data_IF_780917185528
#
_entry.id   IF_780917185528
#
_cell.length_a   1.000
_cell.length_b   1.000
_cell.length_c   1.000
_cell.angle_alpha   90.00
_cell.angle_beta   90.00
_cell.angle_gamma   90.00
#
_symmetry.space_group_name_H-M   'P 1'
#
loop_
_entity.id
_entity.type
_entity.pdbx_description
1 polymer ?
#
# COMPACT_ATOMS: atom_id res chain seq x y z
N UNK A 1 -4.00 -22.39 13.71
CA UNK A 1 -4.18 -21.06 12.28
C UNK A 1 -4.66 -20.43 12.06
N UNK A 2 -3.05 -19.32 11.76
CA UNK A 2 -3.49 -17.89 11.93
C UNK A 2 -4.66 -17.46 10.94
N UNK A 3 -5.63 -16.40 10.91
CA UNK A 3 -6.28 -16.37 9.63
C UNK A 3 -5.71 -15.61 8.60
N UNK A 4 -5.99 -16.04 7.27
CA UNK A 4 -5.87 -14.85 6.18
C UNK A 4 -6.31 -13.84 6.90
N UNK A 5 -5.22 -12.90 7.03
CA UNK A 5 -5.62 -11.17 7.33
C UNK A 5 -6.28 -10.33 6.49
N UNK A 6 -7.59 -9.79 6.38
CA UNK A 6 -8.23 -9.11 5.63
C UNK A 6 -8.13 -8.37 5.47
N UNK A 7 -6.10 -7.63 5.42
CA UNK A 7 -5.42 -6.21 5.01
C UNK A 7 -5.51 -6.75 3.44
N UNK A 8 -4.88 -7.97 2.92
CA UNK A 8 -5.23 -7.76 1.36
C UNK A 8 -6.83 -7.94 0.39
N UNK A 9 -7.42 -8.13 0.79
CA UNK A 9 -8.90 -7.88 0.97
C UNK A 9 -9.08 -6.71 -0.58
N UNK A 10 -9.08 -7.00 -1.68
CA UNK A 10 -9.38 -5.89 -2.53
C UNK A 10 -10.74 -5.46 -2.52
N UNK A 11 -11.49 -6.19 -1.93
CA UNK A 11 -13.29 -5.76 -1.78
C UNK A 11 -13.47 -4.62 -0.69
N UNK A 12 -12.50 -4.39 0.40
CA UNK A 12 -12.63 -4.23 1.69
C UNK A 12 -12.60 -2.34 1.12
N UNK A 13 -13.43 -1.51 1.63
CA UNK A 13 -13.19 -0.69 1.93
C UNK A 13 -12.50 0.64 1.74
N UNK A 14 -11.59 1.18 0.74
CA UNK A 14 -10.31 2.00 1.14
C UNK A 14 -10.70 2.83 2.47
N UNK A 15 -9.58 3.22 3.14
CA UNK A 15 -9.77 4.08 4.04
C UNK A 15 -9.78 5.65 3.50
N UNK A 16 -10.86 6.63 4.42
CA UNK A 16 -10.79 7.57 3.97
C UNK A 16 -9.86 9.05 3.78
N UNK A 17 -8.97 8.68 4.28
CA UNK A 17 -7.80 9.41 4.63
C UNK A 17 -6.19 8.91 3.74
N UNK A 18 -5.60 10.19 3.18
CA UNK A 18 -4.50 9.09 2.27
C UNK A 18 -2.96 8.48 3.18
N UNK A 19 -3.24 8.90 4.24
CA UNK A 19 -2.30 8.46 5.29
C UNK A 19 -2.38 7.06 5.61
N UNK A 20 -3.74 6.83 5.80
CA UNK A 20 -4.58 5.85 6.55
C UNK A 20 -4.49 4.79 5.17
N UNK A 21 -4.50 5.12 4.13
CA UNK A 21 -4.44 4.63 2.97
C UNK A 21 -2.96 3.97 2.69
N UNK A 22 -1.82 4.19 2.98
CA UNK A 22 -0.39 4.07 2.58
C UNK A 22 -0.35 2.79 3.76
N UNK A 23 -0.67 3.39 5.15
CA UNK A 23 -0.79 1.98 5.89
C UNK A 23 -1.73 1.00 5.62
N UNK A 24 -2.58 1.01 5.61
CA UNK A 24 -3.65 -0.10 4.81
C UNK A 24 -2.42 -1.16 3.55
N UNK A 25 -2.28 -0.24 2.77
CA UNK A 25 -1.16 -1.15 1.62
C UNK A 25 0.00 -1.49 2.26
N UNK A 26 0.52 -1.08 3.64
CA UNK A 26 1.73 -1.87 3.94
C UNK A 26 1.48 -3.26 4.59
N UNK A 27 0.16 -3.23 5.46
CA UNK A 27 -0.18 -3.94 6.36
C UNK A 27 -0.49 -4.76 4.94
N UNK A 28 -1.30 -4.51 4.15
CA UNK A 28 -1.89 -5.63 2.81
C UNK A 28 -0.24 -6.51 2.05
N UNK A 29 1.03 -5.46 1.88
CA UNK A 29 1.90 -6.07 1.60
C UNK A 29 2.54 -7.02 2.51
N UNK A 30 2.61 -6.62 3.53
CA UNK A 30 3.48 -7.59 4.58
C UNK A 30 2.85 -8.93 4.78
N UNK A 31 1.35 -9.02 5.01
CA UNK A 31 0.55 -10.08 5.23
C UNK A 31 0.34 -10.67 3.98
N UNK A 32 0.84 -10.07 2.44
CA UNK A 32 1.03 -11.34 1.13
C UNK A 32 2.23 -11.79 1.50
N UNK A 33 3.24 -10.95 1.36
CA UNK A 33 4.76 -11.58 2.17
C UNK A 33 4.73 -12.82 3.32
N UNK A 34 4.15 -12.68 4.09
CA UNK A 34 3.90 -13.81 4.90
C UNK A 34 3.44 -14.67 4.34
N UNK A 35 2.21 -15.00 3.45
CA UNK A 35 1.52 -15.76 2.49
C UNK A 35 2.33 -16.68 1.96
N UNK A 36 2.67 -15.67 0.87
CA UNK A 36 3.99 -15.99 -0.08
C UNK A 36 4.93 -17.26 0.41
N UNK A 37 5.41 -16.56 1.60
CA UNK A 37 6.40 -17.21 2.26
C UNK A 37 5.84 -18.87 3.29
N UNK A 38 4.36 -19.19 3.29
CA UNK A 38 3.83 -20.33 3.85
C UNK A 38 3.56 -20.87 2.29
N UNK A 39 2.73 -20.39 1.61
CA UNK A 39 2.43 -21.12 0.31
C UNK A 39 4.12 -21.84 0.02
N UNK A 40 5.40 -21.48 -0.15
CA UNK A 40 6.33 -21.34 -0.91
C UNK A 40 6.90 -23.04 -0.23
N UNK A 41 6.57 -23.20 1.32
CA UNK A 41 7.32 -23.91 2.22
C UNK A 41 6.07 -25.53 1.82
N UNK A 42 4.70 -24.98 1.26
CA UNK A 42 3.85 -26.09 1.16
C UNK A 42 4.06 -26.81 0.02
N UNK A 43 5.17 -25.76 -1.33
CA UNK A 43 5.15 -26.20 -2.19
C UNK A 43 3.81 -25.63 -2.95
N UNK A 44 2.40 -24.86 -2.60
CA UNK A 44 1.31 -24.85 -3.81
C UNK A 44 1.55 -23.55 -4.69
N UNK A 45 2.17 -23.98 -5.63
CA UNK A 45 2.32 -23.03 -6.94
C UNK A 45 1.16 -22.24 -7.18
N UNK A 46 -0.01 -22.94 -7.74
CA UNK A 46 -1.50 -22.05 -7.75
C UNK A 46 -1.30 -20.90 -6.71
N UNK A 47 -1.84 -21.64 -5.89
CA UNK A 47 -1.69 -20.34 -4.57
C UNK A 47 -1.09 -18.61 -4.54
N UNK A 48 0.40 -19.48 -5.02
CA UNK A 48 1.66 -18.53 -5.06
C UNK A 48 1.84 -17.97 -6.19
N UNK A 49 1.10 -18.37 -7.81
CA UNK A 49 1.21 -17.47 -8.64
C UNK A 49 0.00 -16.20 -7.78
N UNK A 50 -1.32 -16.75 -7.56
CA UNK A 50 -2.23 -15.76 -7.02
C UNK A 50 -1.69 -14.91 -5.96
N UNK A 51 -0.85 -14.94 -5.23
CA UNK A 51 -0.18 -14.34 -4.26
C UNK A 51 0.86 -13.06 -4.73
N UNK A 52 1.50 -13.33 -5.81
CA UNK A 52 2.31 -12.70 -6.79
C UNK A 52 1.21 -11.47 -7.49
N UNK A 53 0.29 -12.12 -7.93
CA UNK A 53 -0.81 -11.05 -8.79
C UNK A 53 -1.19 -9.78 -7.89
N UNK A 54 -1.38 -10.47 -6.81
CA UNK A 54 -2.03 -9.41 -5.35
C UNK A 54 -1.32 -8.89 -5.07
N UNK A 55 -0.08 -8.90 -5.03
CA UNK A 55 1.05 -8.35 -4.30
C UNK A 55 1.53 -6.99 -5.50
N UNK A 56 1.25 -7.56 -6.48
CA UNK A 56 1.79 -7.00 -7.87
C UNK A 56 0.75 -5.37 -8.30
N UNK A 57 -0.61 -5.82 -7.65
CA UNK A 57 -1.31 -5.04 -7.47
C UNK A 57 -1.43 -3.73 -5.99
N UNK A 58 -1.29 -4.42 -4.96
CA UNK A 58 -0.75 -3.77 -4.14
C UNK A 58 0.39 -2.81 -3.87
N UNK A 59 1.21 -3.27 -4.45
CA UNK A 59 2.36 -2.03 -4.72
C UNK A 59 1.66 -0.94 -5.71
N UNK A 60 1.15 -1.70 -6.64
CA UNK A 60 0.25 -0.16 -7.68
C UNK A 60 -0.25 0.38 -6.65
N UNK A 61 -0.91 0.31 -6.42
CA UNK A 61 -2.09 0.85 -5.34
C UNK A 61 -0.91 1.89 -4.28
N UNK A 62 -0.35 1.11 -3.71
CA UNK A 62 0.73 1.83 -2.49
C UNK A 62 1.16 2.95 -3.62
N UNK A 63 2.16 3.03 -4.64
CA UNK A 63 2.72 3.63 -5.50
C UNK A 63 1.52 5.04 -6.02
N UNK A 64 0.18 4.51 -6.33
CA UNK A 64 -0.29 5.53 -6.27
C UNK A 64 -0.39 6.65 -5.35
N UNK A 65 -0.63 6.13 -4.13
CA UNK A 65 -0.53 6.94 -3.25
C UNK A 65 0.53 7.84 -2.34
N UNK A 66 1.33 6.88 -2.54
CA UNK A 66 2.64 7.83 -2.58
C UNK A 66 3.53 8.92 -3.29
N UNK A 67 2.75 8.44 -4.63
CA UNK A 67 3.05 9.69 -5.57
C UNK A 67 2.11 11.01 -4.87
N UNK A 68 1.05 10.71 -4.96
CA UNK A 68 0.25 11.88 -4.39
C UNK A 68 0.34 12.34 -2.87
N UNK A 69 1.24 11.99 -2.01
CA UNK A 69 1.53 12.15 -0.95
C UNK A 69 2.96 13.37 -1.23
N UNK A 70 3.65 12.89 -2.14
CA UNK A 70 4.59 13.19 -2.27
C UNK A 70 4.41 14.73 -3.00
N UNK A 71 3.83 15.13 -4.31
CA UNK A 71 2.72 16.12 -4.30
C UNK A 71 2.41 17.22 -4.06
N UNK A 72 1.66 16.45 -2.98
CA UNK A 72 0.86 17.77 -1.82
C UNK A 72 2.51 17.88 -0.93
N UNK A 73 3.01 17.00 -0.52
CA UNK A 73 4.20 17.79 -0.26
C UNK A 73 5.08 19.00 -0.30
N UNK A 74 5.19 19.31 -2.24
CA UNK A 74 5.87 19.79 -2.60
C UNK A 74 5.25 21.13 -2.43
N UNK A 75 4.37 20.78 -3.17
CA UNK A 75 3.36 22.25 -3.06
C UNK A 75 3.10 22.96 -1.58
N UNK A 76 3.12 22.24 -0.52
CA UNK A 76 3.32 23.14 1.06
C UNK A 76 4.90 24.03 0.84
N UNK A 77 5.70 22.95 0.69
CA UNK A 77 7.11 23.73 1.04
C UNK A 77 7.22 24.90 -0.34
N UNK A 78 6.32 24.80 -1.61
CA UNK A 78 6.27 26.09 -2.29
C UNK A 78 5.72 27.05 -1.68
N UNK A 79 4.30 26.87 -1.65
CA UNK A 79 3.63 27.93 -0.80
C UNK A 79 4.95 28.67 0.65
N UNK A 80 4.85 27.18 1.09
CA UNK A 80 6.17 28.25 2.76
C UNK A 80 7.13 29.12 1.60
N UNK A 81 7.99 28.56 0.93
CA UNK A 81 8.97 29.51 -0.35
C UNK A 81 8.16 30.64 -0.23
N UNK A 82 6.89 30.93 -0.35
CA UNK A 82 6.63 32.12 -1.52
C UNK A 82 5.52 32.97 -0.75
N UNK A 83 5.59 32.71 0.37
CA UNK A 83 4.57 33.28 1.55
C UNK A 83 5.71 34.12 2.31
N UNK A 84 7.08 34.31 2.06
CA UNK A 84 8.18 35.07 3.11
C UNK A 84 8.24 36.57 2.22
N UNK A 85 6.95 36.99 1.16
CA UNK A 85 7.39 38.23 0.77
C UNK A 85 5.94 39.32 1.34
N UNK A 86 6.16 39.75 2.81
CA UNK A 86 5.31 40.64 2.51
C UNK A 86 5.91 42.30 3.32
N UNK A 87 5.82 43.54 2.27
CA UNK A 87 6.52 44.18 2.25
C UNK A 87 6.54 44.75 3.59
#
# INVERSE_FOLDING_TARGET
MTPVTPASDTRRPMPGSRIACLDATRDALASLSSERRRLERLGFEAPLARCHDQTRYWQFVHGLFAVAAASDSASRTERLRNGTVAP
#
